data_IF_769666610680
#
_entry.id   IF_769666610680
#
_cell.length_a   1.000
_cell.length_b   1.000
_cell.length_c   1.000
_cell.angle_alpha   90.00
_cell.angle_beta   90.00
_cell.angle_gamma   90.00
#
_symmetry.space_group_name_H-M   'P 1'
#
loop_
_entity.id
_entity.type
_entity.pdbx_description
1 polymer ?
#
# COMPACT_ATOMS: atom_id res chain seq x y z
N UNK A 1 4.28 7.80 3.67
CA UNK A 1 4.02 7.32 2.87
C UNK A 1 2.62 6.92 2.34
N UNK A 2 2.16 6.51 3.60
CA UNK A 2 1.09 4.96 3.17
C UNK A 2 0.11 6.09 2.85
N UNK A 3 -0.05 7.25 2.67
CA UNK A 3 -1.37 8.27 2.82
C UNK A 3 -1.21 8.57 1.33
N UNK A 4 0.13 8.99 1.25
CA UNK A 4 1.09 9.63 -0.30
C UNK A 4 0.23 7.85 -1.83
N UNK A 5 0.56 6.63 -1.18
CA UNK A 5 -0.14 5.53 -1.73
C UNK A 5 -1.58 5.04 -2.13
N UNK A 6 -2.18 5.46 -1.14
CA UNK A 6 -3.67 5.08 -1.04
C UNK A 6 -3.98 6.70 -1.96
N UNK A 7 -3.93 7.61 -1.67
CA UNK A 7 -4.31 9.09 -2.89
C UNK A 7 -4.17 8.59 -4.36
N UNK A 8 -2.65 8.09 -4.49
CA UNK A 8 -2.29 7.88 -6.03
C UNK A 8 -3.58 6.82 -6.49
N UNK A 9 -3.57 5.44 -5.70
CA UNK A 9 -4.10 4.41 -5.99
C UNK A 9 -5.96 4.72 -6.42
N UNK A 10 -6.23 5.74 -5.22
CA UNK A 10 -7.52 6.10 -5.31
C UNK A 10 -7.66 7.44 -7.09
N UNK A 11 -7.17 7.84 -6.61
CA UNK A 11 -6.58 8.73 -8.12
C UNK A 11 -6.10 7.97 -9.36
N UNK A 12 -5.85 7.30 -9.57
CA UNK A 12 -5.82 6.06 -10.55
C UNK A 12 -7.11 5.93 -10.90
N UNK A 13 -8.13 5.02 -10.22
CA UNK A 13 -9.58 5.07 -9.95
C UNK A 13 -9.13 3.45 -9.97
N UNK A 14 -8.34 2.79 -9.25
CA UNK A 14 -8.15 1.25 -9.04
C UNK A 14 -9.10 0.75 -8.02
N UNK A 15 -9.91 2.13 -7.53
CA UNK A 15 -10.56 1.65 -5.54
C UNK A 15 -11.09 3.13 -5.38
N UNK A 16 -12.33 3.22 -4.84
CA UNK A 16 -13.51 4.13 -4.63
C UNK A 16 -12.73 4.55 -3.14
N UNK A 17 -12.08 3.15 -2.36
CA UNK A 17 -11.83 3.41 -0.84
C UNK A 17 -10.47 2.63 -0.33
N UNK A 18 -9.21 2.82 -0.07
CA UNK A 18 -8.54 1.90 0.18
C UNK A 18 -8.53 2.65 1.92
N UNK A 19 -7.64 1.47 2.70
CA UNK A 19 -6.93 1.40 3.48
C UNK A 19 -5.05 0.51 3.46
N UNK A 20 -3.72 1.32 3.42
CA UNK A 20 -3.18 0.68 3.66
C UNK A 20 -2.39 0.59 4.99
N UNK A 21 -1.57 -0.48 5.76
CA UNK A 21 -1.51 -0.41 7.02
C UNK A 21 0.20 -0.59 6.73
N UNK A 22 1.07 -0.36 7.24
CA UNK A 22 2.11 -0.44 7.23
C UNK A 22 2.58 -0.28 8.88
N UNK A 23 3.84 -1.79 8.60
CA UNK A 23 4.11 -2.29 9.94
C UNK A 23 5.82 -2.44 9.86
N UNK A 24 6.26 -1.63 11.34
CA UNK A 24 7.83 -1.53 10.84
C UNK A 24 8.16 -1.96 12.55
N UNK A 25 9.49 -2.70 12.86
CA UNK A 25 10.39 -3.37 13.65
C UNK A 25 10.93 -2.56 14.39
N UNK A 26 11.61 -2.12 15.32
CA UNK A 26 12.59 -1.13 15.79
C UNK A 26 14.15 -2.19 15.20
N UNK A 27 15.14 -1.12 14.50
CA UNK A 27 16.12 -1.72 13.95
C UNK A 27 16.23 -2.74 12.92
N UNK A 28 15.07 -2.71 11.90
CA UNK A 28 14.63 -2.88 10.80
C UNK A 28 14.32 -1.89 9.40
N UNK A 29 15.30 -1.52 8.76
CA UNK A 29 14.88 -0.50 7.99
C UNK A 29 13.86 -0.98 6.78
N UNK A 30 13.42 -1.88 6.06
CA UNK A 30 12.19 -2.13 5.82
C UNK A 30 11.25 -2.63 6.43
N UNK A 31 9.72 -2.28 5.74
CA UNK A 31 8.67 -2.42 6.64
C UNK A 31 8.32 -4.46 6.41
N UNK A 32 7.99 -4.48 7.99
CA UNK A 32 8.07 -5.75 7.96
C UNK A 32 6.43 -6.57 7.28
N UNK A 33 5.63 -5.75 7.18
CA UNK A 33 4.28 -6.09 6.69
C UNK A 33 3.64 -4.86 6.11
N UNK A 34 3.20 -5.02 4.71
CA UNK A 34 1.93 -3.45 4.35
C UNK A 34 0.76 -4.95 3.87
N UNK A 35 -0.47 -4.41 4.94
CA UNK A 35 -1.79 -5.19 4.59
C UNK A 35 -2.64 -3.67 3.84
N UNK A 36 -3.52 -4.12 2.81
CA UNK A 36 -4.31 -3.44 1.94
C UNK A 36 -5.66 -3.75 2.23
N UNK A 37 -6.80 -2.86 2.46
CA UNK A 37 -8.10 -3.23 2.36
C UNK A 37 -8.54 -2.36 1.63
N UNK A 38 -9.36 -2.64 0.53
CA UNK A 38 -10.37 -2.03 -0.78
C UNK A 38 -11.49 -2.15 -0.13
N UNK A 39 -12.15 -2.49 0.82
CA UNK A 39 -13.79 -2.49 1.24
C UNK A 39 -14.56 -2.95 0.16
N UNK A 40 -14.09 -4.00 -1.08
CA UNK A 40 -15.08 -4.49 -2.15
C UNK A 40 -15.23 -3.60 -3.05
N UNK A 41 -14.72 -2.59 -3.14
CA UNK A 41 -14.35 -1.11 -4.23
C UNK A 41 -12.97 -1.65 -5.39
N UNK A 42 -12.08 -2.62 -5.03
CA UNK A 42 -11.56 -2.72 -5.72
C UNK A 42 -11.60 -3.08 -7.56
N UNK A 43 -11.07 -2.66 -8.46
CA UNK A 43 -11.44 -3.32 -9.62
C UNK A 43 -10.02 -4.32 -10.25
N UNK A 44 -9.56 -4.45 -9.67
CA UNK A 44 -8.57 -5.51 -9.60
C UNK A 44 -7.53 -6.28 -8.35
N UNK A 45 -7.25 -7.56 -8.41
CA UNK A 45 -6.83 -8.17 -7.30
C UNK A 45 -5.91 -7.44 -6.45
N UNK A 46 -6.15 -7.32 -5.28
CA UNK A 46 -5.32 -6.59 -4.24
C UNK A 46 -4.14 -7.08 -3.95
N UNK A 47 -3.53 -8.45 -4.38
CA UNK A 47 -2.30 -8.85 -4.31
C UNK A 47 -1.68 -7.67 -5.54
N UNK A 48 -2.09 -7.86 -6.85
CA UNK A 48 -1.60 -6.84 -7.73
C UNK A 48 -0.88 -5.53 -7.33
N UNK A 49 -1.86 -4.87 -6.39
CA UNK A 49 -1.77 -3.63 -6.42
C UNK A 49 -0.29 -3.80 -4.87
N UNK A 50 -0.48 -4.47 -3.90
CA UNK A 50 0.79 -4.81 -3.01
C UNK A 50 2.01 -4.81 -4.46
N UNK A 51 1.77 -6.30 -4.67
CA UNK A 51 3.29 -6.38 -5.64
C UNK A 51 3.63 -5.23 -6.04
N UNK A 52 2.82 -4.16 -6.77
CA UNK A 52 2.95 -2.72 -7.52
C UNK A 52 3.86 -1.93 -6.22
N UNK A 53 3.35 -2.14 -5.11
CA UNK A 53 3.74 -1.12 -4.24
C UNK A 53 5.10 -1.44 -3.70
N UNK A 54 5.13 -2.78 -3.87
CA UNK A 54 6.63 -3.56 -3.23
C UNK A 54 8.08 -3.37 -4.46
N UNK A 55 7.53 -3.34 -5.15
CA UNK A 55 8.55 -2.72 -6.37
C UNK A 55 8.81 -1.94 -7.18
N UNK A 56 7.98 -1.35 -7.02
CA UNK A 56 8.09 0.42 -7.14
C UNK A 56 8.08 1.86 -5.99
N UNK A 57 8.29 1.41 -5.07
CA UNK A 57 8.31 1.83 -3.34
C UNK A 57 9.17 1.76 -2.47
N UNK A 58 10.02 2.32 -2.26
CA UNK A 58 11.05 2.45 -1.19
C UNK A 58 10.21 2.32 0.29
N UNK A 59 10.12 2.06 0.93
CA UNK A 59 9.43 1.94 2.21
C UNK A 59 9.92 2.33 3.42
N UNK A 60 11.25 2.14 3.05
CA UNK A 60 11.93 2.62 4.12
C UNK A 60 12.08 4.22 5.25
N UNK A 61 11.69 3.24 6.68
CA UNK A 61 11.70 4.92 7.19
C UNK A 61 13.16 5.54 7.01
N UNK A 62 13.12 7.19 6.47
CA UNK A 62 14.40 8.18 6.76
C UNK A 62 14.14 9.09 7.61
#
# INVERSE_FOLDING_TARGET
MARYLVKNIVASGLCDKCEIQLSYAIGIAQSVSIFLEDFNTAKIEKNKIVDFIVNNFDLSPK
#
